data_IF_202660661858
#
_entry.id   IF_202660661858
#
_cell.length_a   1.000
_cell.length_b   1.000
_cell.length_c   1.000
_cell.angle_alpha   90.00
_cell.angle_beta   90.00
_cell.angle_gamma   90.00
#
_symmetry.space_group_name_H-M   'P 1'
#
loop_
_entity.id
_entity.type
_entity.pdbx_description
1 polymer ?
#
# COMPACT_ATOMS: atom_id res chain seq x y z
N UNK A 1 0.81 8.95 9.20
CA UNK A 1 2.16 9.52 8.51
C UNK A 1 1.64 9.94 7.56
N UNK A 2 1.91 11.02 6.63
CA UNK A 2 2.56 11.22 5.19
C UNK A 2 4.12 10.60 4.70
N UNK A 3 4.15 9.46 4.45
CA UNK A 3 5.74 9.43 3.74
C UNK A 3 6.13 9.58 2.86
N UNK A 4 7.46 10.19 2.15
CA UNK A 4 7.19 10.34 0.63
C UNK A 4 8.52 9.35 0.58
N UNK A 5 8.47 8.63 -0.44
CA UNK A 5 8.96 7.27 -0.85
C UNK A 5 9.43 7.64 -2.30
N UNK A 6 10.65 7.13 -3.05
CA UNK A 6 11.23 7.16 -4.30
C UNK A 6 9.93 6.06 -5.33
N UNK A 7 9.47 7.03 -6.53
CA UNK A 7 8.11 6.03 -7.24
C UNK A 7 9.42 5.05 -7.69
N UNK A 8 9.73 4.21 -7.30
CA UNK A 8 10.92 2.99 -7.80
C UNK A 8 10.10 1.41 -7.54
N UNK A 9 10.46 0.75 -8.60
CA UNK A 9 10.08 -0.81 -8.11
C UNK A 9 10.56 -1.16 -6.68
N UNK A 10 10.21 -1.99 -5.58
CA UNK A 10 10.53 -1.90 -4.68
C UNK A 10 10.68 -1.43 -3.28
N UNK A 11 10.40 0.02 -3.81
CA UNK A 11 10.52 1.32 -2.39
C UNK A 11 9.14 1.14 -1.39
N UNK A 12 7.94 0.15 -1.91
CA UNK A 12 7.23 -0.06 -0.85
C UNK A 12 7.71 -1.22 -0.08
N UNK A 13 8.03 -2.32 -0.92
CA UNK A 13 8.44 -3.40 0.33
C UNK A 13 9.76 -2.73 0.93
N UNK A 14 10.59 -1.72 0.84
CA UNK A 14 11.87 -1.47 1.88
C UNK A 14 11.43 -0.68 2.49
N UNK A 15 10.21 0.20 2.59
CA UNK A 15 9.24 1.12 3.23
C UNK A 15 8.84 -0.18 4.59
N UNK A 16 7.99 -0.76 3.80
CA UNK A 16 7.44 -2.08 4.73
C UNK A 16 8.37 -3.13 5.55
N UNK A 17 9.19 -3.85 5.00
CA UNK A 17 10.63 -3.82 5.76
C UNK A 17 10.83 -3.14 7.36
N UNK A 18 11.12 -1.58 6.49
CA UNK A 18 11.41 -0.69 7.85
C UNK A 18 10.36 -0.95 9.08
N UNK A 19 9.35 -0.80 8.48
CA UNK A 19 7.90 -0.45 9.92
C UNK A 19 8.11 -1.97 10.31
N UNK A 20 8.27 -3.27 9.94
CA UNK A 20 8.78 -4.50 10.33
C UNK A 20 9.53 -4.63 11.32
N UNK A 21 10.86 -3.87 10.70
CA UNK A 21 11.89 -4.16 11.79
C UNK A 21 12.57 -3.04 12.88
N UNK A 22 11.37 -2.13 13.23
CA UNK A 22 11.32 -1.24 14.17
C UNK A 22 11.43 -1.98 15.44
N UNK A 23 11.40 -1.96 16.36
CA UNK A 23 11.42 -2.02 17.99
C UNK A 23 9.92 -1.75 18.66
N UNK A 24 9.68 -3.21 19.24
CA UNK A 24 8.57 -3.48 19.34
C UNK A 24 7.30 -3.58 18.11
N UNK A 25 8.34 -4.81 17.40
CA UNK A 25 8.00 -5.43 16.00
C UNK A 25 6.32 -6.21 16.06
N UNK A 26 4.98 -5.91 16.74
CA UNK A 26 4.22 -6.00 16.76
C UNK A 26 3.00 -5.02 16.33
N UNK A 27 3.66 -3.96 15.95
CA UNK A 27 3.07 -3.15 15.13
C UNK A 27 2.24 -3.44 13.60
N UNK A 28 1.31 -3.35 13.93
CA UNK A 28 0.15 -3.70 12.88
C UNK A 28 -0.08 -1.84 11.71
N UNK A 29 -0.36 -1.71 10.70
CA UNK A 29 -0.40 -1.42 9.84
C UNK A 29 -1.95 -1.17 9.90
N UNK A 30 -2.45 0.14 9.86
CA UNK A 30 -4.21 0.45 10.08
C UNK A 30 -4.88 0.70 9.12
N UNK A 31 -3.88 1.39 8.27
CA UNK A 31 -4.43 1.78 6.98
C UNK A 31 -2.86 1.75 5.94
N UNK A 32 -3.27 2.37 4.64
CA UNK A 32 -1.73 2.23 3.70
C UNK A 32 -3.27 3.09 2.38
N UNK A 33 -2.78 3.85 2.15
CA UNK A 33 -3.00 4.82 0.88
C UNK A 33 -2.13 4.98 -0.02
N UNK A 34 -1.83 4.98 -1.25
CA UNK A 34 -0.76 4.81 -2.38
C UNK A 34 -1.79 5.08 -3.67
N UNK A 35 -1.15 5.70 -4.39
CA UNK A 35 -1.97 5.87 -5.96
C UNK A 35 -0.65 6.49 -6.74
N UNK A 36 -0.12 5.34 -8.09
CA UNK A 36 0.93 6.54 -8.55
C UNK A 36 0.50 7.76 -9.03
N UNK A 37 1.35 8.83 -8.96
CA UNK A 37 0.68 10.18 -9.59
C UNK A 37 1.93 11.28 -9.76
N UNK A 38 3.49 11.15 -10.02
CA UNK A 38 4.36 11.27 -10.59
C UNK A 38 5.49 10.09 -10.28
N UNK A 39 6.85 10.53 -11.60
CA UNK A 39 7.32 9.83 -12.04
C UNK A 39 8.51 9.06 -10.70
N UNK A 40 8.80 10.06 -10.25
CA UNK A 40 9.84 10.43 -9.33
C UNK A 40 9.90 10.07 -7.54
N UNK A 41 8.57 10.72 -7.39
CA UNK A 41 8.19 10.26 -6.05
C UNK A 41 6.51 9.94 -5.87
N UNK A 42 6.71 9.19 -4.79
CA UNK A 42 5.25 9.15 -4.30
C UNK A 42 5.04 9.48 -3.08
N UNK A 43 3.41 9.64 -2.61
CA UNK A 43 3.36 10.09 -0.97
C UNK A 43 2.11 8.64 -0.50
N UNK A 44 2.65 8.86 0.31
CA UNK A 44 2.20 7.18 0.86
C UNK A 44 1.29 7.50 2.31
N UNK A 45 0.02 7.89 2.23
CA UNK A 45 -0.80 7.35 3.65
C UNK A 45 -0.40 6.03 4.84
N UNK A 46 -0.10 6.21 5.94
CA UNK A 46 0.39 5.42 6.42
C UNK A 46 -0.02 5.30 8.12
N UNK A 47 -1.00 4.84 8.43
CA UNK A 47 -1.56 4.16 9.86
C UNK A 47 -1.00 3.05 10.65
N UNK A 48 -0.09 3.59 12.01
CA UNK A 48 0.35 2.22 12.43
C UNK A 48 -0.24 2.60 13.74
N UNK A 49 -0.41 1.19 14.86
CA UNK A 49 -0.49 1.17 15.86
C UNK A 49 0.88 1.73 16.67
N UNK A 50 0.72 2.73 17.49
CA UNK A 50 1.38 3.04 18.55
C UNK A 50 1.14 2.49 19.93
N UNK A 51 2.12 2.42 21.11
CA UNK A 51 1.70 2.28 22.07
C UNK A 51 1.92 3.13 23.39
N UNK A 52 2.45 4.19 23.15
CA UNK A 52 2.48 5.38 24.07
C UNK A 52 2.58 6.80 23.71
N UNK A 53 2.60 7.78 24.00
CA UNK A 53 2.88 9.16 23.96
C UNK A 53 4.45 9.12 23.10
N UNK A 54 4.52 10.04 22.45
CA UNK A 54 6.00 10.73 22.08
C UNK A 54 6.74 9.31 20.65
N UNK A 55 6.07 8.21 20.22
CA UNK A 55 6.18 6.88 19.67
C UNK A 55 6.55 7.83 18.10
N UNK A 56 5.16 8.58 18.29
CA UNK A 56 4.99 8.47 16.73
C UNK A 56 6.26 9.62 16.24
N UNK A 57 6.43 10.11 16.92
CA UNK A 57 7.69 11.22 16.66
C UNK A 57 9.03 10.20 16.43
N UNK A 58 9.32 9.53 17.16
CA UNK A 58 10.28 8.39 16.80
C UNK A 58 10.31 7.58 15.65
N UNK A 59 9.12 7.04 15.54
CA UNK A 59 8.76 6.48 14.33
C UNK A 59 9.21 7.43 13.10
N UNK A 60 8.71 8.61 13.46
CA UNK A 60 8.55 9.97 12.16
C UNK A 60 10.26 10.29 12.12
N UNK A 61 10.88 9.57 13.17
CA UNK A 61 12.50 10.40 12.69
C UNK A 61 13.04 9.19 12.61
N UNK A 62 12.70 8.20 12.53
CA UNK A 62 13.51 6.46 11.60
C UNK A 62 13.19 6.58 10.46
N UNK A 63 12.36 7.19 10.41
CA UNK A 63 11.70 7.16 8.59
C UNK A 63 12.80 7.81 7.83
N UNK A 64 12.68 9.07 8.42
CA UNK A 64 13.82 10.45 8.18
C UNK A 64 15.13 9.83 7.71
N UNK A 65 15.69 9.15 8.69
CA UNK A 65 16.74 8.58 9.04
C UNK A 65 16.64 7.27 7.93
N UNK A 66 16.10 6.68 7.72
CA UNK A 66 16.47 6.21 6.53
C UNK A 66 16.03 6.47 4.80
N UNK A 67 15.75 7.71 4.77
CA UNK A 67 15.83 9.08 3.67
C UNK A 67 14.44 8.75 3.22
N UNK A 68 13.39 8.35 3.96
CA UNK A 68 12.09 8.45 3.77
C UNK A 68 11.67 10.06 4.54
N UNK A 69 11.18 11.03 3.68
CA UNK A 69 10.96 12.07 3.97
C UNK A 69 9.29 11.99 4.37
N UNK A 70 9.15 12.28 6.23
CA UNK A 70 8.16 12.14 6.53
C UNK A 70 7.23 12.89 7.60
N UNK A 71 5.89 13.28 7.41
CA UNK A 71 5.03 14.14 8.12
C UNK A 71 4.86 13.47 9.10
N UNK A 72 4.54 13.39 10.46
CA UNK A 72 3.96 13.11 11.83
C UNK A 72 2.65 13.68 11.31
N UNK A 73 1.15 12.87 11.35
CA UNK A 73 -0.02 13.53 10.86
C UNK A 73 -1.50 13.52 12.12
N UNK A 74 -0.41 12.73 13.22
CA UNK A 74 -1.35 12.23 14.38
C UNK A 74 -1.92 13.43 15.09
N UNK A 75 -1.47 14.57 14.97
CA UNK A 75 -2.64 15.62 15.50
C UNK A 75 -3.28 16.34 14.40
N UNK A 76 -3.08 15.77 13.07
CA UNK A 76 -4.01 16.79 12.00
C UNK A 76 -5.31 16.17 11.48
N UNK A 77 -5.99 17.05 12.00
CA UNK A 77 -7.36 16.79 11.40
C UNK A 77 -8.00 16.70 9.97
N UNK A 78 -7.44 17.19 8.87
CA UNK A 78 -7.87 17.11 7.79
C UNK A 78 -7.29 15.90 6.96
N UNK A 79 -5.94 15.36 7.70
CA UNK A 79 -5.97 14.22 7.58
C UNK A 79 -6.61 13.16 7.73
N UNK A 80 -6.96 12.94 9.23
CA UNK A 80 -7.64 11.85 10.23
C UNK A 80 -8.79 12.06 9.28
N UNK A 81 -10.16 13.11 8.87
CA UNK A 81 -11.14 12.98 8.40
C UNK A 81 -11.35 12.98 6.76
N UNK A 82 -10.25 13.21 6.11
CA UNK A 82 -10.55 13.30 4.91
C UNK A 82 -9.77 12.75 4.11
N UNK A 83 -8.44 13.42 3.86
CA UNK A 83 -7.26 12.07 3.26
C UNK A 83 -7.33 10.96 3.61
N UNK A 84 -7.54 10.11 4.84
CA UNK A 84 -7.40 8.88 4.66
C UNK A 84 -8.86 8.13 4.23
N UNK A 85 -9.67 8.70 3.44
CA UNK A 85 -10.65 8.17 2.75
C UNK A 85 -10.52 7.73 1.24
N UNK A 86 -9.53 8.77 0.78
CA UNK A 86 -8.99 8.79 -0.33
C UNK A 86 -8.32 7.68 -1.02
N UNK A 87 -8.98 7.49 -2.06
CA UNK A 87 -8.28 5.71 -3.38
C UNK A 87 -6.97 6.44 -4.06
N UNK A 88 -7.83 7.70 -4.24
CA UNK A 88 -6.99 8.11 -5.40
C UNK A 88 -7.62 8.72 -7.19
N UNK A 89 -7.17 8.99 -8.06
CA UNK A 89 -8.40 9.31 -8.82
C UNK A 89 -7.50 8.39 -10.61
N UNK A 90 -7.83 8.99 -11.66
CA UNK A 90 -6.90 8.47 -12.57
C UNK A 90 -5.16 8.89 -12.74
N UNK A 91 -4.94 8.26 -13.34
CA UNK A 91 -2.99 8.69 -13.38
C UNK A 91 -2.98 8.28 -14.90
N UNK A 92 -2.19 8.78 -15.40
CA UNK A 92 -1.54 8.46 -16.52
C UNK A 92 -0.06 7.70 -16.65
N UNK A 93 0.12 7.60 -15.43
CA UNK A 93 1.40 6.66 -15.02
C UNK A 93 1.05 4.87 -15.39
N UNK A 94 -0.49 5.11 -15.27
CA UNK A 94 -0.86 4.04 -14.06
C UNK A 94 -1.45 2.45 -15.50
N UNK A 95 -0.38 2.75 -16.78
CA UNK A 95 -1.04 1.64 -17.92
C UNK A 95 -0.37 0.13 -17.55
N UNK A 96 -1.66 -0.80 -18.50
CA UNK A 96 -1.70 -1.62 -18.32
C UNK A 96 -1.50 -2.13 -16.59
N UNK A 97 -2.98 -1.59 -16.10
CA UNK A 97 -3.60 -1.80 -14.55
C UNK A 97 -4.22 -3.10 -14.81
N UNK A 98 -4.02 -4.07 -13.80
CA UNK A 98 -4.72 -5.02 -13.23
C UNK A 98 -5.68 -4.62 -11.91
N UNK A 99 -6.83 -4.64 -11.57
CA UNK A 99 -7.21 -3.85 -10.59
C UNK A 99 -8.11 -5.13 -9.56
N UNK A 100 -7.64 -5.18 -8.47
CA UNK A 100 -7.97 -6.39 -7.77
C UNK A 100 -8.39 -5.98 -6.15
N UNK A 101 -9.20 -6.83 -5.92
CA UNK A 101 -9.73 -6.39 -4.42
C UNK A 101 -9.28 -7.90 -3.63
N UNK A 102 -8.50 -7.80 -2.70
CA UNK A 102 -8.25 -8.69 -1.95
C UNK A 102 -9.00 -8.90 -0.33
N UNK A 103 -9.21 -9.80 0.06
CA UNK A 103 -9.00 -10.19 1.85
C UNK A 103 -8.07 -10.52 2.41
N UNK A 104 -7.05 -9.79 2.83
CA UNK A 104 -5.67 -10.01 3.84
C UNK A 104 -6.49 -10.69 5.35
N UNK A 105 -6.03 -11.73 5.39
CA UNK A 105 -5.64 -12.01 6.89
C UNK A 105 -4.90 -10.65 7.92
N UNK A 106 -5.95 -10.73 9.27
CA UNK A 106 -5.20 -9.31 10.01
C UNK A 106 -4.38 -10.19 10.99
N UNK A 107 -3.06 -10.49 10.17
CA UNK A 107 -2.05 -10.59 11.05
C UNK A 107 -0.87 -10.03 10.42
N UNK A 108 0.33 -10.24 11.75
CA UNK A 108 1.50 -9.52 11.00
C UNK A 108 2.25 -10.31 10.27
N UNK A 109 2.67 -9.32 9.33
CA UNK A 109 3.45 -10.20 8.03
C UNK A 109 2.90 -10.14 6.85
N UNK A 110 0.99 -10.20 6.62
CA UNK A 110 0.47 -10.51 5.67
C UNK A 110 0.75 -9.80 4.33
N UNK A 111 0.80 -8.04 4.73
CA UNK A 111 1.41 -7.38 3.72
C UNK A 111 3.11 -7.48 2.86
N UNK A 112 3.72 -8.14 3.55
CA UNK A 112 5.16 -8.55 3.18
C UNK A 112 5.11 -9.58 2.68
N UNK A 113 4.26 -10.51 2.70
CA UNK A 113 4.25 -11.86 2.24
C UNK A 113 3.47 -11.83 0.98
N UNK A 114 2.64 -10.76 0.54
CA UNK A 114 2.06 -10.41 -0.66
C UNK A 114 3.18 -9.73 -1.78
N UNK A 115 3.40 -8.45 -1.03
CA UNK A 115 4.39 -8.07 -1.57
C UNK A 115 5.96 -8.72 -2.20
N UNK A 116 6.54 -9.96 -1.61
CA UNK A 116 7.74 -10.49 -1.49
C UNK A 116 7.27 -11.97 -2.38
N UNK A 117 6.22 -11.85 -2.77
CA UNK A 117 5.68 -12.61 -3.75
C UNK A 117 5.78 -12.69 -5.19
N UNK A 118 5.72 -10.93 -5.74
CA UNK A 118 5.36 -10.22 -6.32
C UNK A 118 6.88 -10.32 -7.31
N UNK A 119 7.07 -9.76 -8.62
CA UNK A 119 7.83 -9.99 -9.11
C UNK A 119 8.60 -9.05 -9.17
N UNK A 120 10.13 -8.74 -9.42
CA UNK A 120 10.71 -7.58 -9.59
C UNK A 120 10.30 -6.80 -10.95
N UNK A 121 9.54 -6.90 -11.80
CA UNK A 121 9.21 -6.63 -13.02
C UNK A 121 7.67 -5.61 -12.98
N UNK A 122 7.03 -6.03 -11.88
CA UNK A 122 5.82 -5.83 -11.54
C UNK A 122 6.00 -4.41 -10.69
N UNK A 123 4.75 -3.59 -11.31
CA UNK A 123 4.77 -2.07 -10.07
C UNK A 123 3.37 -2.03 -9.33
N UNK A 124 3.80 -1.82 -8.06
CA UNK A 124 1.72 -1.56 -7.55
C UNK A 124 2.08 0.53 -7.88
N UNK A 125 0.46 0.40 -8.34
CA UNK A 125 0.13 1.61 -9.06
C UNK A 125 -1.30 2.31 -8.28
N UNK A 126 -1.53 1.65 -7.31
CA UNK A 126 -2.77 1.81 -6.54
C UNK A 126 -2.46 0.78 -5.44
N UNK A 127 -2.66 0.92 -4.08
CA UNK A 127 -2.92 0.30 -2.92
C UNK A 127 -4.07 1.25 -2.12
N UNK A 128 -5.10 0.53 -1.22
CA UNK A 128 -5.80 1.14 -0.87
C UNK A 128 -5.82 -0.38 0.13
N UNK A 129 -5.42 -0.15 1.81
CA UNK A 129 -5.87 -0.90 2.43
C UNK A 129 -6.32 -0.32 4.14
N UNK A 130 -7.58 -0.78 4.51
CA UNK A 130 -8.03 0.23 6.42
C UNK A 130 -8.65 -1.30 6.91
N UNK A 131 -8.23 -1.40 7.69
CA UNK A 131 -8.18 -2.17 8.59
C UNK A 131 -9.51 -1.78 9.51
N UNK A 132 -10.69 -2.87 9.61
CA UNK A 132 -11.94 -2.47 9.97
C UNK A 132 -12.23 -3.16 11.25
N UNK A 133 -11.65 -3.45 11.72
CA UNK A 133 -11.82 -4.33 13.04
C UNK A 133 -11.96 -5.17 13.29
N UNK A 134 -11.87 -5.94 12.01
CA UNK A 134 -12.35 -7.37 11.72
C UNK A 134 -10.80 -8.19 12.00
N UNK A 135 -11.28 -9.82 11.90
CA UNK A 135 -9.69 -10.58 11.43
C UNK A 135 -9.33 -10.70 9.90
N UNK A 136 -10.01 -9.88 9.31
CA UNK A 136 -9.63 -9.27 7.78
C UNK A 136 -9.53 -8.00 6.97
N UNK A 137 -8.65 -7.90 6.71
CA UNK A 137 -8.37 -6.12 5.78
C UNK A 137 -8.73 -6.66 4.58
N UNK A 138 -9.90 -5.30 4.03
CA UNK A 138 -10.08 -5.60 2.83
C UNK A 138 -8.91 -4.43 1.83
N UNK A 139 -8.66 -4.83 0.85
CA UNK A 139 -7.92 -3.89 0.53
C UNK A 139 -7.60 -4.15 -1.50
N UNK A 140 -7.88 -3.08 -1.98
CA UNK A 140 -7.78 -2.71 -3.37
C UNK A 140 -6.40 -2.45 -4.21
N UNK A 141 -5.95 -3.13 -4.83
CA UNK A 141 -4.47 -3.43 -5.41
C UNK A 141 -4.46 -2.64 -6.79
N UNK A 142 -3.88 -2.16 -7.15
CA UNK A 142 -3.31 -1.36 -8.61
C UNK A 142 -2.25 -2.13 -8.77
N UNK A 143 -1.99 -3.50 -10.24
CA UNK A 143 -0.88 -3.89 -10.64
C UNK A 143 -0.67 -3.42 -11.68
N UNK A 144 0.76 -3.20 -12.40
CA UNK A 144 1.17 -2.89 -13.60
C UNK A 144 1.78 -4.60 -13.98
N UNK A 145 1.01 -4.96 -14.62
CA UNK A 145 1.35 -6.25 -15.10
C UNK A 145 1.82 -6.16 -16.58
N UNK A 146 2.91 -7.15 -17.13
CA UNK A 146 2.89 -7.18 -18.71
C UNK A 146 2.13 -8.25 -19.15
N UNK A 147 1.59 -8.07 -20.20
CA UNK A 147 1.04 -9.16 -20.91
C UNK A 147 1.58 -10.52 -20.53
N UNK A 148 2.81 -10.52 -21.22
CA UNK A 148 3.34 -11.71 -20.94
C UNK A 148 3.74 -12.37 -19.95
N UNK A 149 3.16 -11.84 -18.87
CA UNK A 149 3.15 -12.67 -17.28
C UNK A 149 2.14 -12.92 -16.89
N UNK A 150 1.16 -13.00 -17.67
CA UNK A 150 0.00 -13.61 -17.49
C UNK A 150 -0.04 -14.82 -16.83
N UNK A 151 0.39 -16.22 -16.89
CA UNK A 151 0.60 -17.24 -16.50
C UNK A 151 1.52 -17.12 -15.39
N UNK A 152 2.46 -16.11 -14.84
CA UNK A 152 3.22 -15.90 -13.96
C UNK A 152 2.34 -15.45 -12.72
N UNK A 153 1.52 -14.73 -13.31
CA UNK A 153 0.74 -14.11 -12.13
C UNK A 153 -0.55 -14.30 -11.93
N UNK A 154 -0.96 -15.45 -12.75
CA UNK A 154 -2.38 -16.18 -12.20
C UNK A 154 -1.35 -17.26 -11.22
N UNK A 155 -0.38 -17.81 -11.38
CA UNK A 155 0.60 -18.45 -10.49
C UNK A 155 0.64 -17.69 -9.01
N UNK A 156 1.10 -16.47 -8.90
CA UNK A 156 1.31 -15.39 -7.91
C UNK A 156 0.03 -15.88 -7.15
N UNK A 157 -1.48 -15.61 -7.60
CA UNK A 157 -2.43 -15.45 -6.88
C UNK A 157 -2.67 -16.70 -6.62
N UNK A 158 -2.20 -17.84 -6.85
CA UNK A 158 -2.43 -19.09 -6.33
C UNK A 158 -1.35 -19.64 -5.22
N UNK A 159 -0.29 -18.97 -5.58
CA UNK A 159 0.65 -18.98 -4.30
C UNK A 159 0.60 -18.42 -2.96
N UNK A 160 0.24 -17.11 -3.53
CA UNK A 160 -0.51 -15.83 -2.12
C UNK A 160 -1.69 -16.77 -1.16
N UNK A 161 -2.73 -17.15 -1.95
CA UNK A 161 -4.02 -17.84 -1.88
C UNK A 161 -4.49 -16.80 -0.46
N UNK A 162 -4.76 -15.72 -0.99
CA UNK A 162 -5.74 -14.61 -0.18
C UNK A 162 -6.63 -15.24 -1.40
N UNK A 163 -8.37 -14.73 -0.85
CA UNK A 163 -9.42 -14.45 -1.86
C UNK A 163 -9.63 -13.32 -2.22
N UNK A 164 -9.69 -13.28 -3.37
CA UNK A 164 -9.33 -12.09 -4.29
C UNK A 164 -10.87 -11.93 -5.56
N UNK A 165 -11.37 -10.62 -5.93
CA UNK A 165 -11.65 -10.91 -7.27
C UNK A 165 -11.60 -9.85 -7.73
N UNK A 166 -11.10 -9.92 -9.13
CA UNK A 166 -10.63 -9.28 -10.37
C UNK A 166 -11.57 -8.28 -10.85
N UNK A 167 -11.57 -6.44 -10.56
CA UNK A 167 -12.23 -5.68 -10.92
C UNK A 167 -11.76 -4.96 -11.79
N UNK A 168 -10.92 -5.49 -12.86
CA UNK A 168 -10.34 -4.68 -14.05
C UNK A 168 -11.21 -4.38 -14.53
N UNK A 169 -12.77 -5.12 -14.85
CA UNK A 169 -13.38 -5.17 -15.84
C UNK A 169 -14.63 -4.15 -15.54
N UNK A 170 -14.87 -3.98 -13.96
CA UNK A 170 -15.49 -3.14 -13.33
C UNK A 170 -15.95 -2.01 -13.86
N UNK A 171 -17.34 -1.64 -14.33
CA UNK A 171 -17.68 -0.45 -14.93
C UNK A 171 -16.95 1.04 -13.90
N UNK A 172 -17.18 0.95 -12.55
CA UNK A 172 -16.96 2.15 -11.43
C UNK A 172 -14.98 2.35 -11.57
N UNK A 173 -14.59 0.92 -11.61
CA UNK A 173 -13.46 1.39 -12.43
C UNK A 173 -12.90 2.09 -13.10
N UNK A 174 -13.62 1.51 -14.05
CA UNK A 174 -13.62 2.86 -15.43
C UNK A 174 -13.24 3.85 -15.27
N UNK A 175 -14.38 4.23 -14.93
CA UNK A 175 -14.98 5.62 -14.60
C UNK A 175 -14.09 6.35 -13.82
N UNK A 176 -13.97 5.77 -12.61
CA UNK A 176 -13.45 6.46 -12.13
C UNK A 176 -11.33 6.61 -11.23
N UNK A 177 -11.21 5.20 -11.72
CA UNK A 177 -9.22 4.79 -11.92
C UNK A 177 -8.44 4.82 -12.76
N UNK A 178 -9.57 4.45 -13.58
CA UNK A 178 -8.96 3.55 -15.13
C UNK A 178 -8.59 4.73 -15.76
N UNK A 179 -7.29 5.10 -16.27
CA UNK A 179 -6.35 5.91 -17.40
C UNK A 179 -7.27 5.87 -18.65
#
# INVERSE_FOLDING_TARGET
FAVTIPDERGSIIMFCELIGEMPGSTRNVTEFNYRISDAAKAHVFVGLTTQGKGESTKIASNFSKHGFNTLDLTHDELAKEHIRHMVGGHSALADQERLLRFVFPERPGALLKFLSLMRPGWNISLFHYRNQGADYGRILVGLQVPKADDKAFAKFLQTLDYPYVEETANPVYKMFLQS
#
